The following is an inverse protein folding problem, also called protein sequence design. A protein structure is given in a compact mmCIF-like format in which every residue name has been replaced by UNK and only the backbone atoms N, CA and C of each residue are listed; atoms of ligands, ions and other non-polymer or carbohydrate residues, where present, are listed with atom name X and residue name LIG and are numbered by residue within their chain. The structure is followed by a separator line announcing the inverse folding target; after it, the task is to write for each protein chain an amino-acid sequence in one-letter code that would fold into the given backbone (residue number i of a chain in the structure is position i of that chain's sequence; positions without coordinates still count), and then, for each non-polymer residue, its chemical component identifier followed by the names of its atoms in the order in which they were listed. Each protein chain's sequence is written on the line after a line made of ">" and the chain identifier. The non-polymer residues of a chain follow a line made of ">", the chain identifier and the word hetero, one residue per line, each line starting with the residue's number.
data_IF_193752344527
#
_entry.id   IF_193752344527
#
_cell.length_a   1.000
_cell.length_b   1.000
_cell.length_c   1.000
_cell.angle_alpha   90.00
_cell.angle_beta   90.00
_cell.angle_gamma   90.00
#
_symmetry.space_group_name_H-M   'P 1'
#
loop_
_entity.id
_entity.type
_entity.pdbx_description
1 polymer ?
#
# COMPACT_ATOMS: atom_id res chain seq x y z
N UNK A 1 0.78 42.03 -40.88
CA UNK A 1 0.56 40.78 -40.78
C UNK A 1 1.30 39.82 -39.62
N UNK A 2 0.85 40.16 -38.45
CA UNK A 2 1.41 39.29 -37.62
C UNK A 2 0.74 37.77 -37.78
N UNK A 3 2.18 37.04 -37.42
CA UNK A 3 2.03 35.77 -37.52
C UNK A 3 2.16 35.34 -36.01
N UNK A 4 1.17 33.98 -35.68
CA UNK A 4 0.61 33.55 -34.40
C UNK A 4 1.76 32.32 -33.83
N UNK A 5 2.57 32.81 -32.33
CA UNK A 5 2.67 31.82 -32.17
C UNK A 5 2.27 30.59 -31.31
N UNK A 6 2.47 29.40 -31.64
CA UNK A 6 1.91 28.69 -30.82
C UNK A 6 2.77 27.84 -29.46
N UNK A 7 1.57 28.45 -28.21
CA UNK A 7 2.36 28.05 -26.96
C UNK A 7 2.25 26.48 -27.22
N UNK A 8 2.81 25.37 -27.35
CA UNK A 8 2.96 24.20 -26.75
C UNK A 8 2.63 24.21 -25.01
N UNK A 9 1.93 24.33 -23.96
CA UNK A 9 1.62 23.89 -22.34
C UNK A 9 1.71 22.65 -22.52
N UNK A 10 3.18 22.55 -22.06
CA UNK A 10 3.49 20.50 -21.46
C UNK A 10 2.80 20.65 -20.26
N UNK A 11 1.92 19.51 -20.17
CA UNK A 11 1.30 19.43 -19.36
C UNK A 11 2.50 19.20 -17.78
N UNK A 12 2.98 20.29 -17.10
CA UNK A 12 3.82 19.92 -15.92
C UNK A 12 3.73 18.26 -15.15
N UNK A 13 4.06 17.66 -15.62
CA UNK A 13 3.44 16.16 -14.68
C UNK A 13 3.70 16.60 -12.99
N UNK A 14 2.74 16.54 -12.79
CA UNK A 14 3.02 16.47 -10.73
C UNK A 14 3.32 14.92 -10.25
N UNK A 15 3.90 15.54 -9.68
CA UNK A 15 4.96 14.37 -8.47
C UNK A 15 3.82 13.46 -7.80
N UNK A 16 4.27 12.11 -8.74
CA UNK A 16 2.86 10.83 -8.25
C UNK A 16 3.30 11.22 -6.89
N UNK A 17 2.05 11.47 -6.19
CA UNK A 17 1.27 11.79 -4.59
C UNK A 17 1.19 10.59 -3.87
N UNK A 18 2.15 10.97 -2.90
CA UNK A 18 2.40 9.71 -1.65
C UNK A 18 0.70 9.19 -1.79
N UNK A 19 0.55 7.89 -1.39
CA UNK A 19 -0.64 7.14 -1.18
C UNK A 19 -0.88 7.25 -0.03
N UNK A 20 -0.09 7.86 1.06
CA UNK A 20 -0.14 7.44 2.43
C UNK A 20 -0.80 8.92 3.21
N UNK A 21 -0.39 10.00 2.20
CA UNK A 21 -0.90 11.25 2.00
C UNK A 21 -2.24 11.76 1.27
N UNK A 22 -2.60 10.85 0.14
CA UNK A 22 -3.46 10.71 -0.39
C UNK A 22 -4.76 9.75 0.80
N UNK A 23 -4.47 8.87 1.36
CA UNK A 23 -5.37 8.26 2.55
C UNK A 23 -5.57 9.29 3.43
N UNK A 24 -4.83 10.16 3.72
CA UNK A 24 -4.36 11.12 4.85
C UNK A 24 -5.52 12.30 5.11
N UNK A 25 -5.55 12.91 3.29
CA UNK A 25 -6.19 13.80 2.97
C UNK A 25 -7.74 13.25 2.89
N UNK A 26 -7.86 12.01 2.20
CA UNK A 26 -9.41 11.25 2.11
C UNK A 26 -9.74 11.31 3.66
N UNK A 27 -9.42 10.95 4.64
CA UNK A 27 -9.66 10.87 6.03
C UNK A 27 -10.17 11.93 6.42
N UNK A 28 -8.80 13.22 6.68
CA UNK A 28 -9.48 14.68 6.76
C UNK A 28 -10.94 15.02 5.95
N UNK A 29 -10.79 14.66 4.58
CA UNK A 29 -11.96 15.34 4.00
C UNK A 29 -13.28 14.72 4.40
N UNK A 30 -13.37 13.07 4.57
CA UNK A 30 -14.26 12.77 5.35
C UNK A 30 -14.95 13.31 6.68
N UNK A 31 -13.88 13.59 7.49
CA UNK A 31 -14.07 14.25 8.77
C UNK A 31 -15.03 15.58 8.48
N UNK A 32 -14.30 16.78 7.82
CA UNK A 32 -14.65 18.25 7.06
C UNK A 32 -16.46 17.85 6.82
N UNK A 33 -16.71 16.63 5.74
CA UNK A 33 -17.89 16.01 5.49
C UNK A 33 -18.88 15.21 6.06
N UNK A 34 -18.63 15.02 7.18
CA UNK A 34 -19.41 14.73 8.71
C UNK A 34 -20.03 16.12 9.12
N UNK A 35 -18.61 17.01 9.22
CA UNK A 35 -19.37 18.00 9.94
C UNK A 35 -20.00 19.01 8.73
N UNK A 36 -19.84 18.79 7.71
CA UNK A 36 -21.10 19.31 6.80
C UNK A 36 -22.25 18.65 6.71
N UNK A 37 -22.76 17.44 7.30
CA UNK A 37 -23.62 16.55 6.86
C UNK A 37 -24.57 16.91 8.83
N UNK A 38 -23.73 17.40 9.72
CA UNK A 38 -24.51 18.27 10.75
C UNK A 38 -25.47 19.49 10.45
N UNK A 39 -24.32 20.20 9.44
CA UNK A 39 -25.02 21.63 9.71
C UNK A 39 -25.63 22.05 8.53
N UNK A 40 -25.91 20.94 7.59
CA UNK A 40 -27.04 20.63 6.26
C UNK A 40 -28.09 20.84 7.58
N UNK A 41 -28.82 21.76 6.71
CA UNK A 41 -30.32 22.25 7.02
C UNK A 41 -31.45 21.52 6.13
N UNK A 42 -31.40 22.80 4.96
CA UNK A 42 -32.42 22.02 3.86
C UNK A 42 -31.85 21.19 2.97
N UNK A 43 -33.04 20.90 1.94
CA UNK A 43 -32.46 19.76 0.88
C UNK A 43 -31.55 19.71 0.01
N UNK A 44 -31.06 20.88 -0.07
CA UNK A 44 -30.03 21.47 -1.58
C UNK A 44 -28.42 20.94 -0.57
N UNK A 45 -28.69 21.64 1.01
CA UNK A 45 -27.05 21.40 1.68
C UNK A 45 -26.98 20.19 1.79
N UNK A 46 -27.83 19.34 2.22
CA UNK A 46 -27.81 17.73 2.62
C UNK A 46 -27.44 17.16 0.86
N UNK A 47 -28.10 17.34 0.01
CA UNK A 47 -27.29 16.70 -1.24
C UNK A 47 -25.94 17.33 -1.42
N UNK A 48 -25.47 18.50 -1.22
CA UNK A 48 -24.02 19.01 -1.11
C UNK A 48 -23.54 18.42 -0.21
N UNK A 49 -23.72 18.33 0.93
CA UNK A 49 -22.68 17.33 2.13
C UNK A 49 -22.58 15.78 1.37
N UNK A 50 -23.82 15.20 1.64
CA UNK A 50 -23.51 13.83 0.68
C UNK A 50 -22.71 13.70 -0.26
N UNK A 51 -22.67 14.49 -1.28
CA UNK A 51 -21.53 14.36 -2.15
C UNK A 51 -20.39 14.58 -1.61
N UNK A 52 -20.02 15.96 -0.66
CA UNK A 52 -18.57 15.57 -0.19
C UNK A 52 -18.04 14.45 0.47
N UNK A 53 -19.30 13.89 1.48
CA UNK A 53 -18.57 12.52 1.40
C UNK A 53 -18.25 11.43 0.18
N UNK A 54 -19.61 11.33 -0.49
CA UNK A 54 -18.90 10.40 -1.76
C UNK A 54 -17.68 10.62 -2.11
N UNK A 55 -17.42 11.95 -2.52
CA UNK A 55 -16.13 12.53 -3.18
C UNK A 55 -14.82 11.86 -2.09
N UNK A 56 -15.07 11.89 -0.91
CA UNK A 56 -14.26 11.48 0.00
C UNK A 56 -13.99 10.16 0.10
N UNK A 57 -14.83 9.39 0.01
CA UNK A 57 -14.62 7.76 -0.24
C UNK A 57 -14.45 7.74 -1.59
N UNK A 58 -14.68 8.04 -2.46
CA UNK A 58 -14.15 7.82 -4.33
C UNK A 58 -12.30 7.75 -3.75
N UNK A 59 -11.80 8.78 -3.27
CA UNK A 59 -10.65 9.64 -2.88
C UNK A 59 -10.06 8.53 -2.28
N UNK A 60 -10.53 8.38 -1.02
CA UNK A 60 -9.86 6.77 0.16
C UNK A 60 -9.75 5.60 -1.13
N UNK A 61 -10.68 5.38 -1.98
CA UNK A 61 -10.78 4.17 -2.49
C UNK A 61 -9.58 4.29 -3.65
N UNK A 62 -9.32 5.19 -4.31
CA UNK A 62 -8.48 5.90 -4.81
C UNK A 62 -6.85 5.78 -4.61
N UNK A 63 -6.67 6.29 -3.13
CA UNK A 63 -5.91 6.31 -2.60
C UNK A 63 -4.91 4.41 -1.86
N UNK A 64 -6.33 3.88 -1.78
CA UNK A 64 -6.16 2.40 -1.53
C UNK A 64 -5.44 1.36 -2.56
N UNK A 65 -6.17 1.69 -4.15
CA UNK A 65 -5.68 1.19 -5.04
C UNK A 65 -4.01 1.25 -5.80
N UNK A 66 -4.03 2.80 -5.32
CA UNK A 66 -2.59 3.63 -5.91
C UNK A 66 -1.36 2.57 -4.88
N UNK A 67 -2.06 2.48 -3.60
CA UNK A 67 -1.12 2.09 -2.49
C UNK A 67 -0.71 0.47 -2.99
N UNK A 68 -1.10 0.19 -3.06
CA UNK A 68 -1.59 -1.37 -3.64
C UNK A 68 -0.68 -1.29 -4.82
N UNK A 69 -1.34 -0.62 -5.90
CA UNK A 69 0.19 -0.49 -6.75
C UNK A 69 1.58 -0.34 -6.57
N UNK A 70 1.83 0.43 -5.83
CA UNK A 70 2.79 0.40 -4.84
C UNK A 70 3.76 -0.33 -4.38
N UNK A 71 2.83 -0.88 -3.32
CA UNK A 71 3.13 -2.20 -2.89
C UNK A 71 3.82 -3.57 -3.39
N UNK A 72 2.62 -3.24 -4.40
CA UNK A 72 2.99 -4.80 -5.84
C UNK A 72 4.35 -4.59 -6.68
N UNK A 73 4.81 -3.28 -6.74
CA UNK A 73 6.11 -2.39 -7.55
C UNK A 73 7.21 -3.28 -6.50
N UNK A 74 7.04 -2.66 -5.13
CA UNK A 74 7.86 -3.31 -4.03
C UNK A 74 8.08 -4.54 -4.00
N UNK A 75 6.95 -5.31 -3.80
CA UNK A 75 6.89 -7.17 -4.04
C UNK A 75 7.71 -7.34 -4.89
N UNK A 76 7.64 -6.87 -6.28
CA UNK A 76 8.51 -7.35 -7.36
C UNK A 76 9.51 -7.50 -7.50
N UNK A 77 10.31 -6.07 -6.80
CA UNK A 77 11.77 -5.87 -6.45
C UNK A 77 12.29 -6.62 -5.22
N UNK A 78 11.57 -6.83 -4.08
CA UNK A 78 12.36 -7.71 -2.95
C UNK A 78 12.13 -9.32 -3.44
N UNK A 79 10.74 -10.06 -4.10
CA UNK A 79 10.99 -11.37 -4.68
C UNK A 79 12.25 -11.34 -6.04
N UNK A 80 12.80 -10.28 -6.63
CA UNK A 80 13.76 -10.31 -7.87
C UNK A 80 15.12 -10.58 -6.80
N UNK A 81 15.27 -9.77 -5.96
CA UNK A 81 16.33 -9.34 -4.95
C UNK A 81 16.86 -11.04 -4.47
N UNK A 82 15.62 -11.35 -3.78
CA UNK A 82 15.50 -12.78 -3.24
C UNK A 82 16.05 -13.95 -3.94
N UNK A 83 15.04 -14.07 -4.69
CA UNK A 83 15.69 -14.84 -6.15
C UNK A 83 17.07 -14.83 -6.42
N UNK A 84 17.59 -13.64 -6.33
CA UNK A 84 19.09 -13.41 -7.21
C UNK A 84 20.36 -13.80 -5.83
N UNK A 85 19.73 -13.74 -4.74
CA UNK A 85 20.86 -13.45 -3.83
C UNK A 85 20.50 -15.25 -3.11
N UNK A 86 19.50 -16.07 -3.71
CA UNK A 86 19.34 -17.52 -3.77
C UNK A 86 20.33 -17.98 -4.60
N UNK A 87 20.45 -17.58 -5.65
CA UNK A 87 21.33 -18.78 -6.96
C UNK A 87 22.48 -18.06 -6.56
N UNK A 88 23.03 -16.68 -6.11
CA UNK A 88 24.47 -16.54 -5.70
C UNK A 88 24.95 -17.48 -4.47
N UNK A 89 24.23 -17.88 -3.33
CA UNK A 89 23.85 -18.89 -2.56
C UNK A 89 24.10 -20.08 -2.95
N UNK A 90 23.33 -20.75 -4.12
CA UNK A 90 23.72 -21.85 -4.68
C UNK A 90 24.87 -21.94 -5.43
N UNK A 91 25.30 -21.18 -6.46
CA UNK A 91 26.42 -21.12 -6.77
C UNK A 91 27.33 -21.76 -5.67
N UNK A 92 27.72 -20.55 -4.92
CA UNK A 92 28.75 -20.68 -3.59
C UNK A 92 28.69 -21.99 -2.74
N UNK A 93 27.93 -22.63 -2.92
CA UNK A 93 27.46 -24.14 -1.82
C UNK A 93 28.14 -24.81 -3.28
N UNK A 94 27.94 -24.95 -3.99
CA UNK A 94 28.33 -25.78 -5.27
C UNK A 94 29.42 -25.95 -5.35
N UNK A 95 30.16 -24.25 -5.67
CA UNK A 95 31.75 -23.74 -5.88
C UNK A 95 32.66 -24.74 -4.37
N UNK A 96 32.04 -24.96 -3.30
CA UNK A 96 32.56 -25.17 -1.85
C UNK A 96 32.06 -26.86 -1.91
N UNK A 97 31.45 -27.41 -2.31
CA UNK A 97 31.37 -28.74 -2.81
C UNK A 97 31.75 -29.58 -3.32
N UNK A 98 32.37 -28.71 -4.41
CA UNK A 98 33.10 -29.06 -5.40
C UNK A 98 34.86 -28.82 -4.84
N UNK A 99 35.31 -28.15 -4.13
CA UNK A 99 36.61 -28.07 -3.11
C UNK A 99 36.42 -29.79 -2.15
N UNK A 100 35.51 -29.67 -2.00
CA UNK A 100 35.40 -30.65 -0.63
C UNK A 100 34.92 -32.28 -0.97
N UNK A 101 34.45 -32.64 -2.60
CA UNK A 101 34.02 -33.29 -2.69
C UNK A 101 34.99 -34.40 -3.06
N UNK A 102 36.56 -33.83 -3.57
CA UNK A 102 37.81 -34.93 -3.66
C UNK A 102 37.83 -35.96 -3.03
N UNK A 103 38.29 -37.09 -4.07
CA UNK A 103 38.44 -38.83 -3.15
C UNK A 103 40.14 -38.02 -2.07
N UNK A 104 40.04 -38.93 -1.02
CA UNK A 104 41.00 -38.77 -0.09
C UNK A 104 42.50 -38.98 -0.90
N UNK A 105 43.02 -39.59 -1.94
CA UNK A 105 44.63 -39.87 -2.42
C UNK A 105 44.71 -38.38 -3.56
N UNK A 106 43.74 -38.30 -4.07
CA UNK A 106 43.54 -36.63 -4.75
C UNK A 106 44.30 -35.47 -3.45
N UNK A 107 43.51 -35.50 -2.71
CA UNK A 107 43.61 -34.32 -1.56
C UNK A 107 45.24 -33.80 -1.54
N UNK A 108 45.84 -34.67 -1.15
CA UNK A 108 47.36 -35.14 -0.62
C UNK A 108 48.22 -34.82 -1.81
N UNK A 109 47.75 -34.83 -3.10
CA UNK A 109 48.58 -34.23 -4.25
C UNK A 109 48.05 -32.96 -5.03
N UNK A 110 47.50 -32.25 -3.98
CA UNK A 110 47.39 -30.94 -4.63
C UNK A 110 47.87 -29.92 -3.93
N UNK A 111 48.55 -28.83 -4.42
CA UNK A 111 49.18 -27.98 -3.96
C UNK A 111 48.42 -26.85 -2.44
N UNK A 112 47.04 -26.84 -2.61
CA UNK A 112 46.29 -26.13 -2.01
C UNK A 112 46.03 -27.08 -0.43
N UNK A 113 46.30 -28.25 -0.56
CA UNK A 113 45.91 -29.40 0.55
C UNK A 113 44.66 -29.13 1.78
N UNK A 114 44.51 -29.88 2.92
CA UNK A 114 43.57 -29.82 3.97
C UNK A 114 43.81 -28.40 4.87
N UNK A 115 44.61 -27.36 4.36
CA UNK A 115 44.56 -26.26 5.04
C UNK A 115 43.77 -25.12 4.16
N UNK A 116 43.60 -25.53 3.06
CA UNK A 116 42.92 -24.50 2.40
C UNK A 116 41.25 -24.78 2.28
N UNK A 117 41.01 -26.30 2.66
CA UNK A 117 39.54 -26.85 3.15
C UNK A 117 39.15 -25.81 4.06
N UNK A 118 40.09 -26.27 5.37
CA UNK A 118 40.02 -25.64 7.26
C UNK A 118 39.88 -24.16 6.71
N UNK A 119 40.24 -23.22 5.89
CA UNK A 119 40.13 -21.41 5.49
C UNK A 119 38.76 -21.46 5.01
N UNK A 120 38.41 -21.87 4.08
CA UNK A 120 37.26 -22.19 3.35
C UNK A 120 35.69 -22.65 4.10
N UNK A 121 36.35 -23.53 5.33
CA UNK A 121 35.35 -23.75 6.25
C UNK A 121 35.26 -22.39 7.26
N UNK A 122 36.11 -21.30 7.36
CA UNK A 122 35.95 -20.49 8.08
C UNK A 122 35.30 -19.71 7.81
N UNK A 123 35.49 -19.06 6.33
CA UNK A 123 35.28 -17.97 5.61
C UNK A 123 33.88 -18.30 5.57
N UNK A 124 33.19 -19.48 5.54
CA UNK A 124 32.07 -20.01 5.17
C UNK A 124 30.80 -20.05 6.53
N UNK A 125 31.70 -20.16 7.87
CA UNK A 125 31.34 -19.81 8.62
C UNK A 125 31.40 -18.46 9.69
N UNK A 126 32.11 -17.56 8.57
CA UNK A 126 31.82 -16.01 8.89
C UNK A 126 30.95 -15.71 8.21
N UNK A 127 30.86 -16.27 6.57
CA UNK A 127 29.58 -15.43 5.76
C UNK A 127 28.26 -15.99 5.83
N UNK A 128 27.66 -17.36 6.53
CA UNK A 128 26.82 -17.58 6.72
C UNK A 128 25.61 -16.87 7.60
N UNK A 129 26.00 -16.86 8.91
CA UNK A 129 25.52 -15.94 9.51
C UNK A 129 24.94 -14.43 8.81
N UNK A 130 25.51 -13.89 7.77
CA UNK A 130 25.22 -12.78 7.47
C UNK A 130 24.08 -12.93 6.05
N UNK A 131 24.29 -14.09 5.77
CA UNK A 131 23.46 -14.37 4.50
C UNK A 131 22.21 -14.78 4.63
N UNK A 132 21.87 -15.23 6.25
CA UNK A 132 20.86 -15.59 7.10
C UNK A 132 19.78 -14.14 7.23
N UNK A 133 21.01 -13.15 8.20
CA UNK A 133 20.06 -12.12 8.16
C UNK A 133 19.69 -11.36 7.28
N UNK A 134 20.20 -11.56 5.89
CA UNK A 134 19.56 -10.95 4.41
C UNK A 134 18.38 -11.66 4.57
N UNK A 135 18.47 -12.60 4.42
CA UNK A 135 17.23 -13.77 4.27
C UNK A 135 16.20 -13.55 5.56
N UNK A 136 16.35 -13.47 6.32
CA UNK A 136 15.45 -12.93 7.54
C UNK A 136 15.11 -11.88 7.32
N UNK A 137 15.53 -10.67 6.60
CA UNK A 137 15.11 -9.30 6.35
C UNK A 137 14.61 -9.08 5.25
N UNK A 138 14.72 -9.78 4.20
CA UNK A 138 13.54 -9.90 3.17
C UNK A 138 12.32 -10.63 3.33
N UNK A 139 12.27 -11.84 4.22
CA UNK A 139 10.78 -12.31 4.54
C UNK A 139 10.29 -11.27 5.29
N UNK A 140 10.88 -10.62 6.08
CA UNK A 140 10.37 -9.68 6.67
C UNK A 140 9.57 -8.55 6.36
N UNK A 141 9.95 -8.04 5.26
CA UNK A 141 9.81 -7.23 4.62
C UNK A 141 8.86 -7.26 3.36
N UNK A 142 9.09 -9.02 2.47
CA UNK A 142 7.65 -9.65 2.44
C UNK A 142 5.74 -10.03 3.28
N UNK A 143 6.52 -10.10 4.51
CA UNK A 143 5.37 -10.10 5.14
C UNK A 143 4.92 -9.15 5.42
N UNK A 144 5.28 -7.39 5.66
CA UNK A 144 4.98 -6.86 6.12
C UNK A 144 3.92 -5.92 4.87
N UNK A 145 4.23 -6.81 3.72
CA UNK A 145 3.70 -6.15 2.37
C UNK A 145 1.95 -7.44 2.49
N UNK A 146 2.57 -8.41 2.79
CA UNK A 146 1.51 -8.92 3.19
C UNK A 146 0.05 -8.95 3.91
N UNK A 147 0.61 -8.14 4.86
CA UNK A 147 0.16 -7.63 6.11
C UNK A 147 -0.56 -5.79 5.79
N UNK A 148 0.10 -5.57 4.31
CA UNK A 148 -0.51 -4.36 4.26
C UNK A 148 -1.36 -4.76 3.42
N UNK A 149 -1.47 -5.74 2.32
CA UNK A 149 -3.14 -6.22 1.67
C UNK A 149 -3.86 -6.73 2.23
N UNK A 150 -3.85 -7.15 2.99
CA UNK A 150 -4.81 -7.48 4.30
C UNK A 150 -5.79 -6.31 4.61
N UNK A 151 -4.50 -5.59 5.70
CA UNK A 151 -5.28 -4.36 5.91
C UNK A 151 -5.72 -3.65 4.88
N UNK A 152 -5.85 -3.47 3.64
CA UNK A 152 -6.28 -2.59 2.38
C UNK A 152 -7.67 -3.48 2.11
N UNK A 153 -7.72 -4.37 1.69
CA UNK A 153 -8.62 -5.74 1.57
C UNK A 153 -9.79 -4.79 2.59
N UNK A 154 -9.77 -5.19 3.71
CA UNK A 154 -10.54 -4.81 4.57
C UNK A 154 -10.63 -3.48 4.79
N UNK A 155 -10.09 -2.39 4.61
CA UNK A 155 -10.38 -1.31 4.17
C UNK A 155 -11.10 -0.79 3.03
N UNK A 156 -11.14 -1.49 1.75
CA UNK A 156 -11.73 -1.35 1.07
C UNK A 156 -12.57 -1.16 1.06
N UNK A 157 -13.67 -2.99 1.74
CA UNK A 157 -14.96 -3.39 2.02
C UNK A 157 -15.39 -1.95 2.84
N UNK A 158 -14.97 -1.63 3.92
CA UNK A 158 -15.79 -0.84 4.59
C UNK A 158 -15.89 0.55 3.99
N UNK A 159 -15.10 1.31 3.05
CA UNK A 159 -15.17 2.29 2.31
C UNK A 159 -16.55 2.10 1.13
N UNK A 160 -16.06 1.07 0.56
CA UNK A 160 -17.29 0.19 -0.59
C UNK A 160 -18.88 0.27 0.22
N UNK A 161 -18.60 -0.16 1.30
CA UNK A 161 -20.04 0.12 1.74
C UNK A 161 -20.48 0.94 1.98
N UNK A 162 -19.27 1.81 3.15
CA UNK A 162 -20.07 3.29 3.28
C UNK A 162 -20.30 4.21 2.01
N UNK A 163 -19.69 4.22 0.78
CA UNK A 163 -19.78 4.44 -0.27
C UNK A 163 -21.48 4.31 -0.46
N UNK A 164 -21.47 3.03 -1.18
CA UNK A 164 -22.80 2.43 -1.28
C UNK A 164 -24.14 3.20 -0.27
N UNK A 165 -23.90 2.99 0.88
CA UNK A 165 -25.27 3.82 1.97
C UNK A 165 -25.33 5.07 1.81
N UNK A 166 -23.99 6.04 1.69
CA UNK A 166 -24.66 7.39 0.69
C UNK A 166 -25.19 7.47 0.08
N UNK A 167 -24.35 7.25 -1.48
CA UNK A 167 -25.36 7.24 -2.49
C UNK A 167 -26.20 6.73 -2.97
N UNK A 168 -26.89 5.47 -1.50
CA UNK A 168 -28.28 5.61 -1.80
C UNK A 168 -29.41 6.32 -1.14
N UNK A 169 -28.49 7.07 0.04
CA UNK A 169 -28.82 8.05 0.79
C UNK A 169 -29.11 9.55 0.01
N UNK A 170 -28.29 9.67 -0.96
CA UNK A 170 -28.18 11.00 -1.87
C UNK A 170 -29.69 10.97 -3.24
N UNK A 171 -29.49 9.46 -3.47
CA UNK A 171 -30.44 9.02 -4.42
C UNK A 171 -31.73 9.37 -3.66
N UNK A 172 -31.94 8.16 -2.85
CA UNK A 172 -33.37 9.05 -2.10
C UNK A 172 -33.69 10.09 -1.91
N UNK A 173 -32.90 11.17 -0.95
CA UNK A 173 -33.64 12.80 -1.19
C UNK A 173 -33.47 13.14 -2.34
N UNK A 174 -32.31 13.13 -3.59
CA UNK A 174 -32.84 13.45 -4.76
C UNK A 174 -34.18 13.26 -5.42
N UNK A 175 -34.53 11.67 -5.21
CA UNK A 175 -36.00 11.10 -5.29
C UNK A 175 -37.18 12.04 -4.62
N UNK A 176 -37.07 12.14 -3.39
CA UNK A 176 -38.07 13.16 -3.26
C UNK A 176 -38.18 14.45 -3.32
N UNK A 177 -36.96 14.87 -3.79
CA UNK A 177 -37.15 16.24 -3.69
C UNK A 177 -38.15 16.69 -5.24
N UNK A 178 -37.07 15.82 -6.21
CA UNK A 178 -37.91 15.36 -7.68
C UNK A 178 -39.61 15.50 -7.49
N UNK A 179 -39.88 14.47 -6.80
CA UNK A 179 -41.24 13.84 -6.61
C UNK A 179 -42.43 15.25 -5.81
N UNK A 180 -41.50 16.07 -4.94
CA UNK A 180 -41.93 17.29 -4.06
C UNK A 180 -42.58 16.30 -2.55
N UNK A 181 -42.26 15.32 -2.25
CA UNK A 181 -42.66 14.47 -1.39
C UNK A 181 -42.12 14.72 0.30
N UNK A 182 -42.44 14.48 0.87
CA UNK A 182 -41.55 14.29 2.37
C UNK A 182 -40.30 14.13 2.10
N UNK A 183 -39.42 14.45 2.84
CA UNK A 183 -37.74 14.57 2.76
C UNK A 183 -37.74 13.18 3.61
N UNK A 184 -36.43 12.30 3.72
CA UNK A 184 -35.99 11.49 4.34
C UNK A 184 -35.17 11.89 5.24
N UNK A 185 -35.45 11.14 6.33
CA UNK A 185 -34.57 11.24 7.76
C UNK A 185 -32.96 11.98 7.56
N UNK A 186 -32.56 12.62 8.29
CA UNK A 186 -31.14 12.87 7.93
C UNK A 186 -30.22 11.57 7.80
N UNK A 187 -29.32 11.67 7.13
CA UNK A 187 -28.01 10.55 6.98
C UNK A 187 -27.71 10.16 8.74
N UNK A 188 -27.35 11.42 9.15
CA UNK A 188 -26.56 11.16 11.04
C UNK A 188 -27.92 10.51 12.16
N UNK A 189 -28.98 11.15 11.64
CA UNK A 189 -29.98 10.05 12.41
C UNK A 189 -30.09 8.68 12.28
N UNK A 190 -29.37 8.16 11.59
CA UNK A 190 -28.79 6.75 11.90
C UNK A 190 -27.75 6.07 12.19
N UNK A 191 -28.18 5.74 13.70
CA UNK A 191 -26.32 5.17 14.30
C UNK A 191 -25.30 4.36 13.57
N UNK A 192 -26.42 3.54 12.59
CA UNK A 192 -25.21 2.64 11.47
C UNK A 192 -24.62 3.44 10.68
N UNK A 193 -25.02 4.54 9.78
CA UNK A 193 -24.34 5.00 9.25
C UNK A 193 -23.80 6.14 9.82
N UNK A 194 -23.69 6.94 10.32
CA UNK A 194 -22.68 7.77 11.77
C UNK A 194 -21.04 6.31 12.37
N UNK A 195 -21.62 5.16 12.46
CA UNK A 195 -20.62 4.43 13.14
C UNK A 195 -19.78 3.87 11.63
N UNK A 196 -20.54 3.90 10.54
CA UNK A 196 -19.95 3.63 9.27
C UNK A 196 -18.98 4.90 8.19
N UNK A 197 -19.14 5.89 8.75
CA UNK A 197 -18.76 7.27 8.58
C UNK A 197 -17.26 7.16 9.30
N UNK A 198 -17.27 6.78 10.37
CA UNK A 198 -16.14 6.86 11.53
C UNK A 198 -15.52 5.87 11.43
N UNK A 199 -15.75 4.57 11.30
CA UNK A 199 -15.07 3.11 10.45
C UNK A 199 -14.03 3.70 9.14
N UNK A 200 -15.10 4.46 8.09
CA UNK A 200 -14.36 5.15 7.10
C UNK A 200 -13.22 5.77 7.63
N UNK A 201 -13.32 6.58 7.95
CA UNK A 201 -11.74 7.69 8.23
C UNK A 201 -11.02 7.10 9.22
N UNK A 202 -11.36 6.43 10.45
CA UNK A 202 -10.26 5.33 10.91
C UNK A 202 -9.81 4.34 10.04
N UNK A 203 -10.43 3.78 9.32
CA UNK A 203 -9.66 2.71 8.43
C UNK A 203 -8.77 3.46 7.24
N UNK A 204 -8.64 5.18 6.93
CA UNK A 204 -7.84 5.16 6.13
C UNK A 204 -6.87 6.28 6.73
N UNK A 205 -7.16 6.22 7.91
CA UNK A 205 -5.91 6.96 8.77
C UNK A 205 -4.92 5.86 9.16
N UNK A 206 -5.42 4.55 9.95
CA UNK A 206 -4.56 3.43 10.02
C UNK A 206 -3.85 2.97 8.62
N UNK A 207 -4.79 2.90 7.58
CA UNK A 207 -4.01 2.78 6.11
C UNK A 207 -2.53 3.59 5.93
N UNK A 208 -2.99 4.67 6.11
CA UNK A 208 -2.19 5.83 5.78
C UNK A 208 -0.79 5.30 6.92
N UNK A 209 -1.00 5.21 8.29
CA UNK A 209 -0.21 4.81 9.11
C UNK A 209 0.49 3.56 8.96
N UNK A 210 0.44 2.60 8.10
CA UNK A 210 0.79 1.71 7.96
C UNK A 210 2.03 1.46 6.59
N UNK A 211 1.09 2.50 5.38
CA UNK A 211 2.07 2.99 4.66
C UNK A 211 3.38 3.81 5.30
N UNK A 212 3.15 4.74 5.90
CA UNK A 212 3.90 5.55 6.04
C UNK A 212 5.40 4.73 6.94
N UNK A 213 4.96 3.69 7.70
CA UNK A 213 6.04 3.21 8.05
C UNK A 213 6.80 2.38 7.44
N UNK A 214 6.17 1.70 5.95
CA UNK A 214 6.78 1.22 4.88
C UNK A 214 8.17 1.98 4.51
N UNK A 215 6.86 3.69 4.30
CA UNK A 215 8.13 4.19 3.58
C UNK A 215 9.11 4.71 3.66
N UNK A 216 9.34 5.04 5.28
CA UNK A 216 10.19 5.16 6.05
C UNK A 216 11.02 4.51 6.97
N UNK A 217 11.10 3.19 6.27
CA UNK A 217 12.31 2.00 6.73
C UNK A 217 13.34 1.91 5.48
N UNK A 218 12.99 2.64 4.66
CA UNK A 218 13.78 2.75 3.05
C UNK A 218 14.94 4.26 3.33
N UNK A 219 15.15 4.10 4.41
CA UNK A 219 16.11 5.62 4.21
C UNK A 219 17.26 5.52 5.80
#
# INVERSE_FOLDING_TARGET
>A
MIALALWLAAPLAAAPEDPAQMAMEAAHALGQAQLALREAESARDRVAALTRVIRAHEAGLMALREGLRRAAIRQTELTRRFEAEGERLSRLLGALMSIGGADLPEILLHPAGPLATARAGMILGEVSPALKAQADALRAELEELAVLRALQGSAADVLEQGLASVQQARARLSEAISRRTDLPRRFLADPQAVAQLLASSETLEAFASGLAQMGGTAA
#
